data_IF_608165916228
#
_entry.id   IF_608165916228
#
_cell.length_a   1.000
_cell.length_b   1.000
_cell.length_c   1.000
_cell.angle_alpha   90.00
_cell.angle_beta   90.00
_cell.angle_gamma   90.00
#
_symmetry.space_group_name_H-M   'P 1'
#
loop_
_entity.id
_entity.type
_entity.pdbx_description
1 polymer ?
#
# COMPACT_ATOMS: atom_id res chain seq x y z
N UNK A 1 -0.53 22.15 -4.13
CA UNK A 1 -1.40 21.92 -3.34
C UNK A 1 -0.90 20.20 -3.50
N UNK A 2 -0.20 19.61 -2.40
CA UNK A 2 -0.28 17.87 -2.80
C UNK A 2 -1.70 17.19 -3.11
N UNK A 3 -0.97 16.13 -4.54
CA UNK A 3 -2.48 15.67 -4.05
C UNK A 3 -2.17 14.74 -3.65
N UNK A 4 -1.41 13.73 -2.88
CA UNK A 4 -1.36 12.83 -2.32
C UNK A 4 -2.03 13.04 -0.31
N UNK A 5 -2.50 14.18 -0.19
CA UNK A 5 -2.78 14.33 0.95
C UNK A 5 -3.99 13.85 1.32
N UNK A 6 -4.09 13.54 2.37
CA UNK A 6 -5.28 13.01 3.07
C UNK A 6 -6.30 14.36 3.29
N UNK A 7 -7.67 13.99 4.12
CA UNK A 7 -8.53 15.31 4.32
C UNK A 7 -8.59 16.05 5.06
N UNK A 8 -7.88 15.72 6.65
CA UNK A 8 -7.15 16.52 7.37
C UNK A 8 -5.79 16.99 6.98
N UNK A 9 -5.24 16.93 6.46
CA UNK A 9 -3.71 17.14 5.90
C UNK A 9 -3.96 18.35 5.06
N UNK A 10 -5.20 18.29 4.34
CA UNK A 10 -5.24 19.10 3.17
C UNK A 10 -5.73 20.58 3.70
N UNK A 11 -6.50 20.07 4.76
CA UNK A 11 -7.36 21.14 6.02
C UNK A 11 -6.52 21.72 6.73
N UNK A 12 -5.33 21.10 7.18
CA UNK A 12 -3.88 22.15 7.54
C UNK A 12 -3.44 22.76 7.11
N UNK A 13 -3.20 22.26 5.54
CA UNK A 13 -2.02 22.96 4.63
C UNK A 13 -3.09 24.49 4.58
N UNK A 14 -4.46 24.04 4.30
CA UNK A 14 -5.59 25.73 3.94
C UNK A 14 -5.22 26.46 5.20
N UNK A 15 -5.82 25.93 5.97
CA UNK A 15 -5.24 26.87 7.65
C UNK A 15 -4.11 27.39 7.79
N UNK A 16 -2.81 26.81 7.57
CA UNK A 16 -1.30 27.17 7.57
C UNK A 16 -1.39 28.28 6.81
N UNK A 17 -1.70 27.72 5.32
CA UNK A 17 -1.75 29.44 4.03
C UNK A 17 -2.54 30.08 4.43
N UNK A 18 -3.40 30.47 4.86
CA UNK A 18 -4.46 31.34 5.26
C UNK A 18 -3.73 32.56 6.98
N UNK A 19 -2.77 31.50 7.85
CA UNK A 19 -2.27 32.01 8.82
C UNK A 19 -0.97 32.90 7.97
N UNK A 20 -0.21 32.22 7.75
CA UNK A 20 0.67 32.61 7.13
C UNK A 20 0.25 34.55 6.00
N UNK A 21 -0.71 33.82 5.23
CA UNK A 21 -0.86 35.50 4.50
C UNK A 21 -1.27 36.52 5.93
N UNK A 22 -2.08 36.00 6.81
CA UNK A 22 -2.49 37.28 7.52
C UNK A 22 -1.30 37.54 8.66
N UNK A 23 -0.42 36.80 9.37
CA UNK A 23 0.65 36.82 9.47
C UNK A 23 1.86 37.85 8.86
N UNK A 24 2.06 38.02 7.54
CA UNK A 24 2.70 38.57 6.61
C UNK A 24 2.42 39.99 6.37
N UNK A 25 0.95 39.92 6.55
CA UNK A 25 -0.33 41.19 6.34
C UNK A 25 0.85 41.95 7.33
N UNK A 26 0.06 41.17 8.70
CA UNK A 26 0.05 42.14 10.34
C UNK A 26 1.79 42.93 10.30
N UNK A 27 2.52 41.99 10.16
CA UNK A 27 4.21 42.11 10.33
C UNK A 27 4.32 43.75 9.49
N UNK A 28 3.98 43.49 8.19
CA UNK A 28 4.05 44.62 7.02
C UNK A 28 3.27 45.65 7.81
N UNK A 29 2.25 45.81 8.12
CA UNK A 29 1.69 46.80 9.20
C UNK A 29 2.26 47.56 10.47
N UNK A 30 3.16 46.71 10.79
CA UNK A 30 4.06 46.95 12.33
C UNK A 30 3.21 46.59 13.40
N UNK A 31 2.34 45.22 13.21
CA UNK A 31 1.43 45.31 14.38
C UNK A 31 1.83 43.80 14.74
N UNK A 32 2.56 42.85 14.39
CA UNK A 32 3.16 41.74 14.61
C UNK A 32 5.28 41.86 15.12
N UNK A 33 5.63 41.23 16.04
CA UNK A 33 7.28 41.43 16.48
C UNK A 33 7.95 40.28 15.42
N UNK A 34 8.88 39.82 15.80
CA UNK A 34 10.03 38.74 14.93
C UNK A 34 9.42 37.68 15.15
N UNK A 35 9.34 37.30 16.62
CA UNK A 35 8.91 36.28 16.90
C UNK A 35 7.91 35.51 16.04
N UNK A 36 6.93 36.32 15.53
CA UNK A 36 5.76 35.81 14.70
C UNK A 36 6.37 34.83 13.46
N UNK A 37 7.26 35.51 13.21
CA UNK A 37 8.22 35.30 11.71
C UNK A 37 8.70 33.85 11.86
N UNK A 38 9.05 33.32 12.72
CA UNK A 38 9.75 32.02 13.75
C UNK A 38 8.73 31.21 13.65
N UNK A 39 6.99 31.54 12.99
CA UNK A 39 5.83 30.65 13.15
C UNK A 39 5.86 30.23 11.51
N UNK A 40 6.11 31.27 11.17
CA UNK A 40 5.51 31.18 9.57
C UNK A 40 7.09 30.29 9.26
N UNK A 41 7.93 30.27 9.39
CA UNK A 41 9.15 29.26 9.03
C UNK A 41 8.79 28.02 9.80
N UNK A 42 8.66 27.46 11.04
CA UNK A 42 7.87 26.67 11.44
C UNK A 42 6.98 26.06 10.38
N UNK A 43 6.16 26.71 10.04
CA UNK A 43 4.87 25.90 9.06
C UNK A 43 5.34 25.87 7.97
N UNK A 44 6.32 26.31 7.26
CA UNK A 44 6.70 25.83 6.08
C UNK A 44 7.19 24.69 6.12
N UNK A 45 8.87 24.88 6.96
CA UNK A 45 8.72 23.17 7.16
C UNK A 45 7.99 22.07 7.28
N UNK A 46 6.83 22.53 8.74
CA UNK A 46 6.30 21.57 8.92
C UNK A 46 5.56 21.07 7.66
N UNK A 47 5.07 21.87 6.55
CA UNK A 47 4.49 21.54 5.30
C UNK A 47 5.36 21.05 4.54
N UNK A 48 6.60 21.09 4.64
CA UNK A 48 7.68 20.39 3.40
C UNK A 48 7.89 19.09 3.96
N UNK A 49 8.35 18.89 5.19
CA UNK A 49 7.87 17.54 6.01
C UNK A 49 6.60 16.63 5.71
N UNK A 50 5.61 17.58 5.87
CA UNK A 50 4.28 17.04 5.36
C UNK A 50 4.07 16.30 3.61
N UNK A 51 4.61 17.05 2.78
CA UNK A 51 4.86 16.59 1.59
C UNK A 51 5.26 15.66 0.92
N UNK A 52 6.49 15.78 1.71
CA UNK A 52 7.67 14.65 1.48
C UNK A 52 7.00 12.74 2.30
N UNK A 53 6.25 13.36 3.16
CA UNK A 53 5.91 11.64 3.95
C UNK A 53 4.71 11.70 2.74
N UNK A 54 3.64 12.86 2.48
CA UNK A 54 2.37 12.22 1.40
C UNK A 54 3.07 11.61 0.41
N UNK A 55 4.24 12.29 -0.41
CA UNK A 55 4.76 11.60 -1.48
C UNK A 55 5.34 10.35 -1.36
N UNK A 56 6.20 9.66 -0.18
CA UNK A 56 6.59 8.84 0.27
C UNK A 56 5.50 7.32 0.54
N UNK A 57 4.46 7.90 1.25
CA UNK A 57 3.18 7.11 1.55
C UNK A 57 2.68 6.52 -0.26
N UNK A 58 2.57 8.12 -0.95
CA UNK A 58 2.03 7.51 -2.26
C UNK A 58 2.90 6.74 -2.92
N UNK A 59 3.81 6.75 -2.90
CA UNK A 59 5.05 5.91 -3.49
C UNK A 59 4.96 4.08 -3.28
N UNK A 60 5.41 3.95 -1.21
CA UNK A 60 4.93 2.59 -0.88
C UNK A 60 3.56 1.99 -1.71
N UNK A 61 2.47 2.80 -1.48
CA UNK A 61 1.08 2.50 -1.64
C UNK A 61 1.04 1.56 -2.77
N UNK A 62 1.86 2.19 -4.09
CA UNK A 62 1.67 2.28 -5.40
C UNK A 62 2.22 0.48 -5.70
N UNK A 63 3.74 0.57 -4.52
CA UNK A 63 4.61 -0.55 -5.05
C UNK A 63 3.71 -2.12 -4.49
N UNK A 64 3.12 -1.87 -3.20
CA UNK A 64 2.60 -2.50 -2.99
C UNK A 64 1.69 -2.84 -3.97
N UNK A 65 0.50 -2.49 -4.64
CA UNK A 65 -0.42 -2.49 -5.33
C UNK A 65 -0.03 -3.20 -6.33
N UNK A 66 1.68 -2.74 -7.16
CA UNK A 66 2.05 -3.32 -8.29
C UNK A 66 2.18 -4.69 -7.84
N UNK A 67 3.33 -5.41 -6.49
CA UNK A 67 3.37 -6.32 -6.45
C UNK A 67 2.25 -7.23 -5.90
N UNK A 68 1.14 -6.45 -5.72
CA UNK A 68 -0.23 -7.55 -5.78
C UNK A 68 -0.91 -8.07 -6.95
N UNK A 69 -0.39 -7.53 -8.21
CA UNK A 69 -0.36 -7.37 -10.01
C UNK A 69 0.43 -8.74 -10.54
N UNK A 70 1.86 -8.71 -9.64
CA UNK A 70 2.57 -9.34 -9.94
C UNK A 70 2.42 -11.23 -10.58
N UNK A 71 1.47 -11.80 -9.92
CA UNK A 71 0.92 -12.96 -10.20
C UNK A 71 0.25 -13.08 -11.32
N UNK A 72 0.83 -13.45 -12.45
CA UNK A 72 0.33 -13.34 -13.49
C UNK A 72 -0.71 -14.76 -13.81
N UNK A 73 -1.52 -14.52 -14.34
CA UNK A 73 -2.57 -15.86 -13.93
C UNK A 73 -2.39 -16.42 -15.67
N UNK A 74 -2.05 -18.08 -15.49
CA UNK A 74 -1.95 -18.58 -16.66
C UNK A 74 -3.26 -19.16 -16.97
N UNK A 75 -4.63 -19.16 -16.56
CA UNK A 75 -5.34 -19.61 -16.04
C UNK A 75 -6.21 -20.25 -17.33
N UNK A 76 -6.75 -21.87 -17.80
CA UNK A 76 -7.03 -22.69 -18.65
C UNK A 76 -8.63 -22.87 -18.18
N UNK A 77 -9.40 -23.13 -19.57
CA UNK A 77 -10.76 -23.42 -19.34
C UNK A 77 -9.92 -24.98 -19.03
N UNK A 78 -11.25 -25.47 -17.62
CA UNK A 78 -11.21 -27.09 -17.18
C UNK A 78 -11.63 -27.49 -18.55
N UNK A 79 -12.42 -27.16 -19.54
CA UNK A 79 -13.34 -28.36 -20.51
C UNK A 79 -12.87 -28.58 -21.37
N UNK A 80 -12.14 -27.08 -22.10
CA UNK A 80 -11.61 -27.10 -23.14
C UNK A 80 -10.27 -26.70 -23.39
N UNK A 81 -9.38 -26.59 -22.38
CA UNK A 81 -7.93 -26.31 -21.71
C UNK A 81 -7.47 -25.28 -22.55
N UNK A 82 -8.08 -24.66 -23.33
CA UNK A 82 -7.66 -22.83 -24.05
C UNK A 82 -7.87 -22.19 -23.27
N UNK A 83 -6.60 -21.41 -23.32
CA UNK A 83 -6.39 -20.23 -22.59
C UNK A 83 -7.19 -19.19 -23.51
N UNK A 84 -7.39 -19.19 -24.78
CA UNK A 84 -8.16 -18.43 -25.60
C UNK A 84 -9.95 -18.50 -24.84
N UNK A 85 -10.18 -17.12 -25.47
CA UNK A 85 -11.56 -16.51 -25.10
C UNK A 85 -11.87 -16.91 -24.11
N UNK A 86 -11.39 -16.87 -22.71
CA UNK A 86 -11.35 -16.38 -21.01
C UNK A 86 -11.47 -14.97 -20.75
N UNK A 87 -12.62 -15.02 -20.30
CA UNK A 87 -12.98 -13.22 -19.31
C UNK A 87 -12.45 -13.82 -17.85
N UNK A 88 -11.73 -12.50 -17.32
CA UNK A 88 -12.13 -12.31 -16.19
C UNK A 88 -13.13 -11.96 -15.55
N UNK A 89 -14.41 -12.18 -15.20
CA UNK A 89 -15.60 -11.92 -14.39
C UNK A 89 -15.77 -11.54 -13.07
N UNK A 90 -14.68 -12.15 -11.80
CA UNK A 90 -14.34 -11.77 -10.86
C UNK A 90 -13.60 -12.18 -10.21
N UNK A 91 -13.70 -11.87 -8.65
CA UNK A 91 -12.60 -12.96 -7.76
C UNK A 91 -13.58 -13.47 -6.41
N UNK A 92 -13.01 -14.60 -6.28
CA UNK A 92 -13.25 -15.67 -5.08
C UNK A 92 -12.87 -15.60 -4.25
N UNK A 93 -13.47 -15.83 -3.14
CA UNK A 93 -12.09 -16.43 -1.83
C UNK A 93 -12.71 -18.30 -1.43
N UNK A 94 -11.50 -18.43 -1.12
CA UNK A 94 -11.69 -19.98 -0.36
C UNK A 94 -11.77 -20.12 1.20
N UNK A 95 -11.75 -21.23 1.83
CA UNK A 95 -11.93 -20.89 3.21
C UNK A 95 -10.55 -20.40 3.99
N UNK A 96 -9.85 -20.14 3.40
CA UNK A 96 -8.42 -19.94 4.13
C UNK A 96 -8.35 -18.53 3.89
N UNK A 97 -9.36 -17.93 2.92
CA UNK A 97 -9.45 -16.55 2.73
C UNK A 97 -8.59 -16.24 1.54
N UNK A 98 -7.97 -17.10 1.09
CA UNK A 98 -7.14 -16.66 -0.52
C UNK A 98 -8.22 -15.92 -1.33
N UNK A 99 -7.80 -15.23 -2.19
CA UNK A 99 -8.43 -14.55 -3.17
C UNK A 99 -7.83 -15.36 -4.66
N UNK A 100 -8.69 -15.77 -5.57
CA UNK A 100 -8.62 -16.49 -6.74
C UNK A 100 -9.59 -15.70 -7.75
N UNK A 101 -8.72 -15.46 -8.97
CA UNK A 101 -9.73 -14.91 -9.97
C UNK A 101 -10.93 -16.38 -10.64
N UNK A 102 -12.13 -15.48 -10.81
CA UNK A 102 -13.04 -16.76 -11.59
C UNK A 102 -13.01 -15.51 -13.20
N UNK A 103 -13.15 -16.78 -13.68
CA UNK A 103 -13.50 -16.74 -15.32
C UNK A 103 -14.49 -17.36 -15.60
N UNK A 104 -15.15 -16.54 -17.16
CA UNK A 104 -15.64 -17.46 -17.82
C UNK A 104 -15.42 -17.23 -19.27
N UNK A 105 -15.35 -18.81 -19.45
CA UNK A 105 -14.78 -19.43 -20.73
C UNK A 105 -15.84 -19.00 -22.03
N UNK A 106 -15.34 -18.23 -23.22
CA UNK A 106 -16.84 -17.61 -24.16
C UNK A 106 -16.85 -19.33 -25.11
N UNK A 107 -15.80 -19.97 -24.92
CA UNK A 107 -15.96 -20.99 -25.55
C UNK A 107 -16.56 -21.82 -25.50
N UNK A 108 -16.96 -22.70 -24.33
CA UNK A 108 -17.24 -23.65 -23.92
C UNK A 108 -18.76 -23.03 -22.55
N UNK A 109 -18.95 -21.85 -22.70
CA UNK A 109 -19.59 -20.97 -21.57
C UNK A 109 -19.74 -21.17 -20.59
N UNK A 110 -18.90 -21.84 -19.47
CA UNK A 110 -18.72 -22.24 -18.24
C UNK A 110 -18.07 -20.79 -17.70
N UNK A 111 -18.29 -20.99 -15.89
CA UNK A 111 -18.10 -19.92 -15.23
C UNK A 111 -17.20 -21.02 -14.03
N UNK A 112 -15.93 -20.89 -14.53
CA UNK A 112 -14.80 -21.37 -13.22
C UNK A 112 -13.51 -20.65 -12.17
N UNK A 113 -13.81 -20.83 -11.01
CA UNK A 113 -12.74 -20.27 -10.78
C UNK A 113 -11.36 -20.65 -10.55
N UNK A 114 -10.08 -20.29 -10.96
CA UNK A 114 -9.09 -20.46 -10.32
C UNK A 114 -8.22 -20.95 -9.90
N UNK A 115 -8.03 -22.06 -9.73
CA UNK A 115 -7.80 -22.54 -8.03
C UNK A 115 -5.93 -22.50 -7.98
N UNK A 116 -5.71 -20.94 -7.86
CA UNK A 116 -4.56 -20.32 -7.49
C UNK A 116 -4.77 -18.78 -7.02
N UNK A 117 -4.03 -18.80 -5.74
CA UNK A 117 -4.12 -17.13 -5.41
C UNK A 117 -3.58 -16.66 -6.52
N UNK A 118 -4.57 -15.33 -6.43
CA UNK A 118 -4.17 -14.25 -7.34
C UNK A 118 -2.88 -12.97 -6.65
N UNK A 119 -2.34 -13.27 -5.73
CA UNK A 119 -1.76 -12.39 -5.56
C UNK A 119 -0.57 -12.83 -4.74
N UNK A 120 0.78 -11.83 -4.28
CA UNK A 120 2.24 -13.05 -4.18
C UNK A 120 1.96 -13.26 -2.89
N UNK A 121 1.55 -13.14 -2.06
CA UNK A 121 1.25 -13.41 -0.32
C UNK A 121 0.62 -14.53 -0.55
N UNK A 122 -0.31 -14.60 -0.69
CA UNK A 122 -1.28 -16.08 -0.80
C UNK A 122 -0.34 -17.05 -1.74
N UNK A 123 -0.16 -16.15 -2.85
CA UNK A 123 0.84 -17.27 -3.63
C UNK A 123 2.22 -18.40 -3.08
N UNK A 124 2.89 -17.50 -2.22
CA UNK A 124 3.89 -18.07 -1.14
C UNK A 124 2.97 -19.31 -0.35
N UNK A 125 2.71 -18.73 0.24
CA UNK A 125 1.87 -20.19 1.00
C UNK A 125 1.27 -20.88 0.50
N UNK A 126 0.48 -20.86 -0.86
CA UNK A 126 0.00 -21.72 -1.81
C UNK A 126 1.62 -23.12 -2.16
N UNK A 127 2.83 -22.31 -2.44
CA UNK A 127 3.62 -22.95 -3.33
C UNK A 127 4.32 -23.70 -2.17
N UNK A 128 4.36 -23.09 -0.97
CA UNK A 128 5.09 -24.54 0.73
C UNK A 128 4.00 -25.34 1.01
N UNK A 129 2.87 -25.17 1.02
CA UNK A 129 2.13 -26.41 0.76
C UNK A 129 1.29 -27.55 -0.70
N UNK A 130 2.10 -26.95 -1.80
CA UNK A 130 2.20 -27.52 -3.01
C UNK A 130 3.52 -28.50 -3.09
N UNK A 131 4.46 -27.80 -2.35
CA UNK A 131 5.70 -28.47 -2.14
C UNK A 131 5.42 -29.75 -1.09
N UNK A 132 4.95 -29.69 0.41
CA UNK A 132 5.12 -30.26 1.50
C UNK A 132 3.91 -31.31 0.67
N UNK A 133 2.91 -31.12 -0.05
CA UNK A 133 2.15 -32.65 -0.72
C UNK A 133 3.24 -33.48 -1.76
N UNK A 134 4.11 -32.62 -2.61
CA UNK A 134 5.30 -33.36 -3.21
C UNK A 134 6.06 -34.14 -2.70
N UNK A 135 6.62 -33.38 -1.58
CA UNK A 135 7.04 -34.20 -0.51
C UNK A 135 7.06 -35.55 0.00
N UNK A 136 5.54 -35.71 0.84
CA UNK A 136 5.01 -36.70 0.93
C UNK A 136 4.94 -37.90 -0.22
N UNK A 137 4.30 -37.40 -1.52
CA UNK A 137 4.62 -38.13 -2.19
C UNK A 137 5.84 -38.89 -2.83
N UNK A 138 6.60 -38.09 -3.18
CA UNK A 138 8.27 -38.73 -2.78
C UNK A 138 8.60 -39.56 -2.32
N UNK A 139 8.14 -39.48 -1.07
CA UNK A 139 7.93 -41.03 -0.28
C UNK A 139 7.36 -42.06 -0.07
N UNK A 140 6.30 -42.24 -1.42
CA UNK A 140 5.23 -43.42 -1.72
C UNK A 140 6.42 -44.24 -2.58
N UNK A 141 6.28 -45.22 -1.52
CA UNK A 141 7.12 -46.56 -2.46
C UNK A 141 6.13 -47.09 -3.63
N UNK A 142 5.03 -46.99 -3.86
CA UNK A 142 4.64 -46.90 -5.22
C UNK A 142 4.79 -46.53 -6.95
N UNK A 143 5.56 -44.89 -6.33
CA UNK A 143 5.87 -44.30 -7.54
C UNK A 143 7.30 -45.01 -8.11
N UNK A 144 7.36 -44.73 -9.60
CA UNK A 144 8.66 -45.15 -10.38
C UNK A 144 9.72 -44.16 -9.93
N UNK A 145 10.78 -44.54 -10.45
CA UNK A 145 12.14 -43.74 -10.34
C UNK A 145 11.99 -42.70 -10.86
N UNK A 146 11.48 -42.47 -12.31
CA UNK A 146 11.62 -41.84 -13.25
C UNK A 146 10.26 -40.53 -12.63
N UNK A 147 9.51 -41.32 -12.25
CA UNK A 147 8.03 -40.09 -11.69
C UNK A 147 8.70 -39.11 -10.21
N UNK A 148 9.44 -40.05 -9.57
CA UNK A 148 10.22 -39.55 -8.28
C UNK A 148 11.24 -38.58 -8.61
N UNK A 149 12.35 -38.51 -9.47
CA UNK A 149 12.87 -37.30 -10.34
C UNK A 149 12.32 -36.23 -10.72
N UNK A 150 11.01 -36.51 -11.33
CA UNK A 150 10.46 -35.45 -11.94
C UNK A 150 9.63 -34.59 -10.67
N UNK A 151 9.00 -35.62 -9.86
CA UNK A 151 8.69 -34.55 -8.79
C UNK A 151 9.93 -33.76 -8.02
N UNK A 152 10.75 -34.17 -7.85
CA UNK A 152 11.75 -33.42 -6.92
C UNK A 152 12.26 -32.50 -7.89
N UNK A 153 12.37 -32.56 -9.56
CA UNK A 153 13.03 -31.65 -10.31
C UNK A 153 12.16 -30.04 -10.32
N UNK A 154 10.50 -30.59 -10.31
CA UNK A 154 9.43 -29.86 -9.69
C UNK A 154 9.71 -28.52 -8.46
N UNK A 155 10.05 -29.60 -7.06
CA UNK A 155 10.15 -28.85 -6.05
C UNK A 155 11.35 -27.93 -6.06
N UNK A 156 12.60 -28.51 -6.90
CA UNK A 156 13.41 -27.47 -6.79
C UNK A 156 13.27 -26.16 -7.57
N UNK A 157 12.26 -26.28 -8.46
CA UNK A 157 12.29 -25.08 -9.20
C UNK A 157 11.01 -24.35 -8.69
N UNK A 158 10.04 -24.60 -7.88
CA UNK A 158 9.03 -24.01 -6.67
C UNK A 158 10.52 -23.31 -5.34
N UNK A 159 10.91 -24.46 -5.00
CA UNK A 159 11.99 -23.58 -3.90
C UNK A 159 12.81 -22.26 -4.93
N UNK A 160 13.16 -22.68 -6.25
CA UNK A 160 14.15 -21.47 -6.56
C UNK A 160 13.38 -20.23 -6.83
N UNK A 161 12.34 -20.41 -6.91
CA UNK A 161 11.34 -19.13 -7.19
C UNK A 161 10.75 -18.78 -6.05
N UNK A 162 10.75 -19.68 -5.31
CA UNK A 162 10.08 -18.99 -3.64
C UNK A 162 11.27 -18.08 -3.29
N UNK A 163 12.67 -18.30 -3.23
CA UNK A 163 13.85 -17.69 -2.81
C UNK A 163 14.16 -16.49 -3.76
N UNK A 164 13.36 -16.38 -4.32
CA UNK A 164 13.56 -15.23 -5.03
C UNK A 164 12.40 -13.85 -4.46
N UNK A 165 11.05 -14.80 -5.07
CA UNK A 165 9.99 -13.63 -4.44
C UNK A 165 9.96 -13.42 -2.96
N UNK A 166 10.29 -14.05 -2.08
CA UNK A 166 10.16 -14.15 -0.51
C UNK A 166 10.97 -12.66 0.03
N UNK A 167 12.00 -13.12 -0.74
CA UNK A 167 12.43 -11.33 0.12
C UNK A 167 12.31 -10.19 -0.45
N UNK A 168 11.75 -10.24 -1.56
CA UNK A 168 11.02 -8.81 -2.22
C UNK A 168 9.69 -8.34 -1.17
N UNK A 169 8.97 -9.61 -1.23
CA UNK A 169 7.64 -9.06 -0.26
C UNK A 169 8.19 -9.08 1.20
N UNK A 170 9.29 -9.72 1.70
CA UNK A 170 9.70 -9.31 2.96
C UNK A 170 10.28 -8.26 3.23
N UNK A 171 10.80 -7.32 2.11
CA UNK A 171 11.24 -6.04 2.33
C UNK A 171 10.09 -4.98 2.18
N UNK A 172 9.05 -5.07 0.99
CA UNK A 172 8.01 -4.53 1.12
C UNK A 172 7.05 -4.09 2.26
N UNK A 173 7.22 -5.53 3.25
CA UNK A 173 5.94 -5.38 3.60
C UNK A 173 6.94 -4.78 5.57
N UNK A 174 7.99 -4.63 5.13
CA UNK A 174 9.25 -3.92 6.43
C UNK A 174 8.98 -2.52 6.11
N UNK A 175 8.89 -2.04 4.67
CA UNK A 175 8.60 -1.07 4.35
C UNK A 175 7.30 -0.50 4.69
N UNK A 176 6.31 -1.29 4.17
CA UNK A 176 4.77 -0.91 4.72
C UNK A 176 4.58 -0.85 6.22
N UNK A 177 5.09 -1.46 6.92
CA UNK A 177 5.09 -1.67 8.76
C UNK A 177 5.61 -0.51 9.06
N UNK A 178 6.76 -0.02 8.45
CA UNK A 178 7.37 1.44 9.02
C UNK A 178 7.00 2.59 8.25
N UNK A 179 6.16 2.44 7.29
CA UNK A 179 5.11 3.31 7.14
C UNK A 179 3.80 3.74 7.99
N UNK A 180 3.29 2.39 8.22
CA UNK A 180 2.23 2.21 9.20
C UNK A 180 2.16 3.27 10.74
N UNK A 181 3.72 3.07 10.83
CA UNK A 181 4.04 3.83 12.42
C UNK A 181 4.11 5.59 12.10
N UNK A 182 4.59 5.52 10.88
CA UNK A 182 5.30 6.84 10.79
C UNK A 182 3.18 7.68 10.13
N UNK A 183 2.70 7.04 10.00
CA UNK A 183 1.50 7.41 9.72
C UNK A 183 0.90 7.76 10.86
N UNK A 184 0.95 7.02 11.70
CA UNK A 184 0.22 7.49 13.34
C UNK A 184 1.36 8.39 13.92
N UNK A 185 2.80 8.51 13.76
CA UNK A 185 3.18 9.65 14.51
C UNK A 185 2.73 11.09 13.58
N UNK A 186 2.49 11.13 12.14
CA UNK A 186 2.21 12.08 11.48
C UNK A 186 0.93 12.80 11.89
N UNK A 187 -0.14 11.61 12.11
CA UNK A 187 -1.55 11.92 12.35
C UNK A 187 -1.55 12.94 14.02
N UNK A 188 -1.29 12.43 14.52
CA UNK A 188 -0.59 13.24 15.81
C UNK A 188 -0.07 14.89 15.22
N UNK A 189 1.13 14.93 15.26
CA UNK A 189 1.50 15.83 14.51
C UNK A 189 0.78 16.76 14.14
N UNK A 190 0.32 16.60 12.47
CA UNK A 190 -1.54 17.05 12.20
C UNK A 190 -2.04 17.45 13.26
N UNK A 191 -2.66 17.00 13.89
CA UNK A 191 -3.58 16.85 15.11
C UNK A 191 -3.08 18.65 16.13
N UNK A 192 -1.93 18.33 16.34
CA UNK A 192 -0.76 18.85 17.74
C UNK A 192 -0.82 20.32 16.65
N UNK A 193 -0.31 20.58 15.74
CA UNK A 193 -0.35 21.19 14.52
C UNK A 193 -1.10 22.49 14.11
N UNK A 194 -2.10 21.67 13.62
CA UNK A 194 -3.55 21.90 13.71
C UNK A 194 -4.08 22.79 15.17
N UNK A 195 -3.99 22.36 16.45
CA UNK A 195 -4.60 23.27 17.38
C UNK A 195 -3.41 24.02 17.72
N UNK A 196 -2.05 24.31 17.77
CA UNK A 196 -1.04 25.35 17.78
C UNK A 196 -1.52 26.47 16.90
N UNK A 197 -2.03 26.29 15.26
CA UNK A 197 -2.26 27.16 14.70
C UNK A 197 -3.35 28.27 15.02
N UNK A 198 -4.68 27.23 15.28
CA UNK A 198 -5.90 28.00 15.82
C UNK A 198 -5.52 28.48 17.02
N UNK A 199 -4.68 28.34 18.09
CA UNK A 199 -4.58 28.65 19.36
C UNK A 199 -3.94 30.36 18.84
N UNK A 200 -3.08 30.09 17.83
CA UNK A 200 -2.59 31.45 17.59
C UNK A 200 -3.30 32.23 16.32
N UNK A 201 -3.86 31.96 15.79
CA UNK A 201 -4.94 32.97 15.02
C UNK A 201 -5.87 33.56 16.18
N UNK A 202 -6.20 32.38 17.34
CA UNK A 202 -6.80 33.24 18.71
C UNK A 202 -6.45 34.22 18.59
N UNK A 203 -5.22 34.18 19.51
CA UNK A 203 -4.42 35.00 19.46
C UNK A 203 -4.28 36.37 19.01
N UNK A 204 -3.85 36.30 17.63
CA UNK A 204 -4.17 37.70 16.39
C UNK A 204 -5.49 38.23 16.62
N UNK A 205 -6.44 36.84 16.91
CA UNK A 205 -7.73 37.75 15.97
C UNK A 205 -8.31 38.45 17.41
N UNK A 206 -7.93 38.42 18.60
CA UNK A 206 -8.08 39.07 19.65
C UNK A 206 -7.15 40.14 20.03
N UNK A 207 -5.83 40.14 19.58
CA UNK A 207 -4.81 41.44 19.64
C UNK A 207 -5.16 42.43 18.58
N UNK A 208 -6.24 41.84 17.68
CA UNK A 208 -6.98 42.87 16.30
C UNK A 208 -8.06 43.84 17.13
N UNK A 209 -9.19 42.93 17.81
CA UNK A 209 -10.34 43.30 18.76
C UNK A 209 -10.01 44.19 19.90
N UNK A 210 -8.57 44.65 20.23
CA UNK A 210 -8.13 45.02 21.77
C UNK A 210 -7.53 46.52 20.88
N UNK A 211 -7.05 46.59 20.06
CA UNK A 211 -6.43 47.62 19.14
C UNK A 211 -7.53 48.63 18.08
N UNK A 212 -8.73 47.69 17.81
CA UNK A 212 -9.30 48.73 17.27
C UNK A 212 -10.53 49.57 18.41
#
# INVERSE_FOLDING_TARGET
MNPNYKADERELVKVATFFKKKAKQLIGEGKLGEENRQVEAAVDKFIEHLDEHADTRAHILKEREQLGKLVKDNAECPKCKTRDMIKLVGTDKDERGWKSNRYKCRKCNIQFTWNRPNNPWDMIQYIEEVMTLHHVKTGDTTLSSDEREQIAATIQGMEDNLAKLKPVIESHDREYEALQVREGEMAKAVHEFKNTLLIEKIKMDTWENKHK
#
